data_IF_905985302803
#
_entry.id   IF_905985302803
#
_cell.length_a   1.000
_cell.length_b   1.000
_cell.length_c   1.000
_cell.angle_alpha   90.00
_cell.angle_beta   90.00
_cell.angle_gamma   90.00
#
_symmetry.space_group_name_H-M   'P 1'
#
loop_
_entity.id
_entity.type
_entity.pdbx_description
1 polymer ?
#
# COMPACT_ATOMS: atom_id res chain seq x y z
N UNK A 1 8.86 -51.92 -73.14
CA UNK A 1 8.65 -51.15 -71.67
C UNK A 1 9.10 -50.09 -71.61
N UNK A 2 9.03 -48.90 -72.34
CA UNK A 2 9.52 -47.32 -72.26
C UNK A 2 9.13 -46.92 -71.18
N UNK A 3 9.57 -46.35 -70.52
CA UNK A 3 9.81 -46.16 -69.01
C UNK A 3 9.90 -44.05 -69.50
N UNK A 4 9.17 -43.38 -69.11
CA UNK A 4 9.23 -42.41 -69.40
C UNK A 4 8.65 -41.63 -68.02
N UNK A 5 9.32 -40.52 -67.69
CA UNK A 5 8.97 -39.09 -66.73
C UNK A 5 8.43 -38.62 -65.90
N UNK A 6 8.88 -37.51 -65.29
CA UNK A 6 9.23 -37.46 -64.00
C UNK A 6 8.47 -36.99 -62.84
N UNK A 7 8.58 -35.92 -62.02
CA UNK A 7 8.45 -34.91 -61.09
C UNK A 7 7.08 -35.08 -60.53
N UNK A 8 7.01 -35.23 -59.16
CA UNK A 8 5.95 -34.17 -58.42
C UNK A 8 6.75 -34.33 -56.90
N UNK A 9 8.08 -33.66 -56.93
CA UNK A 9 8.78 -33.16 -56.00
C UNK A 9 7.94 -31.76 -55.22
N UNK A 10 8.00 -31.43 -54.00
CA UNK A 10 7.85 -30.40 -53.63
C UNK A 10 7.13 -29.10 -53.91
N UNK A 11 5.87 -29.29 -52.86
CA UNK A 11 4.92 -28.20 -53.21
C UNK A 11 4.02 -28.24 -51.64
N UNK A 12 4.49 -29.26 -50.52
CA UNK A 12 3.86 -29.28 -49.08
C UNK A 12 5.08 -28.78 -47.90
N UNK A 13 5.90 -27.74 -47.95
CA UNK A 13 6.64 -26.97 -46.86
C UNK A 13 6.81 -25.63 -46.91
N UNK A 14 5.50 -24.77 -47.39
CA UNK A 14 5.14 -23.39 -47.43
C UNK A 14 4.07 -23.11 -46.34
N UNK A 15 3.66 -23.78 -45.07
CA UNK A 15 3.23 -23.21 -44.16
C UNK A 15 3.80 -23.11 -42.83
N UNK A 16 5.05 -22.94 -42.27
CA UNK A 16 6.05 -22.43 -41.69
C UNK A 16 5.17 -21.22 -40.93
N UNK A 17 4.07 -21.03 -40.51
CA UNK A 17 3.59 -20.06 -39.54
C UNK A 17 4.98 -19.64 -38.44
N UNK A 18 5.62 -18.79 -39.11
CA UNK A 18 7.11 -18.82 -38.38
C UNK A 18 6.06 -16.88 -37.92
N UNK A 19 5.42 -17.14 -37.42
CA UNK A 19 4.98 -15.49 -36.46
C UNK A 19 4.16 -15.63 -35.66
N UNK A 20 5.08 -14.69 -34.33
CA UNK A 20 4.54 -14.15 -33.43
C UNK A 20 4.84 -15.80 -32.24
N UNK A 21 6.20 -15.93 -31.90
CA UNK A 21 5.98 -16.13 -30.82
C UNK A 21 5.18 -15.57 -29.44
N UNK A 22 4.81 -16.18 -28.27
CA UNK A 22 3.87 -15.40 -27.22
C UNK A 22 4.48 -14.42 -26.77
N UNK A 23 4.74 -13.40 -27.22
CA UNK A 23 5.22 -11.82 -26.33
C UNK A 23 4.44 -11.78 -24.99
N UNK A 24 4.99 -12.40 -24.12
CA UNK A 24 3.96 -11.81 -22.82
C UNK A 24 3.58 -10.52 -22.42
N UNK A 25 2.15 -10.41 -22.31
CA UNK A 25 1.50 -9.36 -22.30
C UNK A 25 2.33 -8.37 -21.20
N UNK A 26 2.74 -7.29 -21.36
CA UNK A 26 3.50 -6.30 -20.31
C UNK A 26 2.74 -6.93 -19.32
N UNK A 27 3.21 -7.21 -18.06
CA UNK A 27 3.07 -7.38 -16.75
C UNK A 27 2.74 -5.75 -16.35
N UNK A 28 1.11 -5.41 -16.28
CA UNK A 28 0.83 -3.83 -15.86
C UNK A 28 1.06 -4.39 -14.17
N UNK A 29 2.38 -3.02 -13.76
CA UNK A 29 2.19 -3.13 -12.25
C UNK A 29 1.09 -2.92 -11.39
N UNK A 30 1.10 -3.80 -10.31
CA UNK A 30 -0.31 -3.57 -9.22
C UNK A 30 -0.37 -1.90 -9.13
N UNK A 31 -1.60 -1.67 -8.84
CA UNK A 31 -1.75 -0.10 -8.06
C UNK A 31 -1.16 -0.24 -6.61
N UNK A 32 -0.68 0.49 -5.96
CA UNK A 32 -0.54 0.62 -4.75
C UNK A 32 0.78 1.28 -4.39
N UNK A 33 0.74 1.22 -2.52
CA UNK A 33 2.20 1.59 -2.06
C UNK A 33 2.99 0.66 -1.60
N UNK A 34 3.97 0.79 -1.22
CA UNK A 34 4.95 0.07 -0.12
C UNK A 34 5.88 1.11 0.72
N UNK A 35 6.21 0.49 1.78
CA UNK A 35 7.41 1.43 2.79
C UNK A 35 7.85 0.51 3.92
N UNK A 36 8.47 1.18 4.60
CA UNK A 36 8.92 0.71 5.90
C UNK A 36 8.31 1.62 7.01
N UNK A 37 8.12 0.97 8.60
CA UNK A 37 8.07 1.67 9.37
C UNK A 37 8.89 1.65 10.43
N UNK A 38 9.75 2.50 11.06
CA UNK A 38 10.41 2.18 11.95
C UNK A 38 9.66 3.22 13.34
N UNK A 39 10.50 2.27 14.52
CA UNK A 39 10.12 2.44 16.00
C UNK A 39 11.12 2.82 16.92
N UNK A 40 11.14 3.56 17.34
CA UNK A 40 11.65 4.56 18.41
C UNK A 40 11.93 4.61 19.80
N UNK A 41 12.21 4.70 20.77
CA UNK A 41 11.86 5.00 21.96
C UNK A 41 10.82 3.26 22.31
N UNK A 42 10.92 3.63 23.48
CA UNK A 42 10.39 2.13 24.50
C UNK A 42 8.88 1.76 23.77
N UNK A 43 7.66 1.01 23.32
CA UNK A 43 6.77 0.75 23.19
C UNK A 43 5.61 0.54 24.65
N UNK A 44 4.97 1.29 24.37
CA UNK A 44 4.26 1.69 25.58
C UNK A 44 3.12 0.71 26.10
N UNK A 45 3.32 -0.29 27.22
CA UNK A 45 2.68 -1.55 27.57
C UNK A 45 1.05 -1.14 27.17
N UNK A 46 0.76 -0.11 27.62
CA UNK A 46 -0.86 0.11 27.33
C UNK A 46 -1.43 -0.57 26.25
N UNK A 47 -0.87 -0.39 25.17
CA UNK A 47 -1.17 -0.77 23.48
C UNK A 47 -1.48 -2.18 23.11
N UNK A 48 -2.29 -2.11 22.57
CA UNK A 48 -2.98 -3.52 22.25
C UNK A 48 -3.27 -3.94 20.29
N UNK A 49 -3.00 -2.68 20.14
CA UNK A 49 -3.25 -2.90 18.15
C UNK A 49 -2.43 -1.76 18.17
N UNK A 50 -1.15 -1.80 16.60
CA UNK A 50 -0.87 -1.16 15.85
C UNK A 50 -1.03 -1.21 14.58
N UNK A 51 -1.28 -0.07 13.85
CA UNK A 51 -1.89 -0.31 12.27
C UNK A 51 -1.48 0.99 11.68
N UNK A 52 -1.37 0.60 10.06
CA UNK A 52 -1.31 1.67 9.00
C UNK A 52 -2.08 2.15 8.94
N UNK A 53 -2.43 3.50 8.60
CA UNK A 53 -3.76 4.41 8.48
C UNK A 53 -3.74 5.30 7.37
N UNK A 54 -4.93 5.40 6.29
CA UNK A 54 -4.98 6.45 5.30
C UNK A 54 -6.21 7.34 5.42
N UNK A 55 -6.20 8.39 5.47
CA UNK A 55 -7.20 9.24 4.92
C UNK A 55 -6.86 9.70 3.48
N UNK A 56 -8.22 10.11 2.80
CA UNK A 56 -8.16 10.64 1.40
C UNK A 56 -7.85 12.28 1.89
N UNK A 57 -9.03 12.92 3.01
CA UNK A 57 -8.92 14.14 2.97
C UNK A 57 -8.11 14.16 4.57
N UNK A 58 -7.54 15.75 4.24
CA UNK A 58 -7.12 16.45 5.75
C UNK A 58 -7.92 16.11 6.91
N UNK A 59 -7.21 15.88 8.32
CA UNK A 59 -7.91 15.39 9.23
C UNK A 59 -8.09 17.00 10.00
N UNK A 60 -8.94 18.21 9.99
CA UNK A 60 -9.33 19.21 10.85
C UNK A 60 -9.98 19.12 11.44
N UNK A 61 -11.24 18.46 11.60
CA UNK A 61 -11.89 18.07 12.90
C UNK A 61 -12.40 16.87 12.93
N UNK A 62 -13.12 16.53 14.46
CA UNK A 62 -13.88 14.91 14.89
C UNK A 62 -14.20 14.22 13.78
N UNK A 63 -14.90 15.14 13.08
CA UNK A 63 -15.85 14.70 11.87
C UNK A 63 -15.19 14.01 10.49
N UNK A 64 -14.07 14.71 10.25
CA UNK A 64 -12.81 13.77 9.22
C UNK A 64 -12.51 12.83 9.38
N UNK A 65 -12.98 11.78 10.58
CA UNK A 65 -12.29 10.56 11.15
C UNK A 65 -14.03 9.96 10.73
N UNK A 66 -14.24 9.20 9.77
CA UNK A 66 -14.91 8.38 9.24
C UNK A 66 -14.50 7.39 8.34
N UNK A 67 -15.62 6.75 7.62
CA UNK A 67 -15.51 5.41 7.17
C UNK A 67 -14.95 6.13 5.63
N UNK A 68 -15.96 7.11 5.20
CA UNK A 68 -15.70 7.54 3.55
C UNK A 68 -14.33 8.29 3.51
N UNK A 69 -13.94 9.02 4.61
CA UNK A 69 -12.19 9.41 4.25
C UNK A 69 -11.42 8.41 4.86
N UNK A 70 -11.66 7.25 5.41
CA UNK A 70 -10.74 6.30 5.73
C UNK A 70 -10.53 5.16 4.75
N UNK A 71 -9.67 4.92 4.23
CA UNK A 71 -9.18 4.36 2.71
C UNK A 71 -8.17 3.07 3.33
N UNK A 72 -7.58 3.33 4.14
CA UNK A 72 -6.45 2.35 4.10
C UNK A 72 -6.51 1.76 5.93
N UNK A 73 -6.31 0.69 6.41
CA UNK A 73 -6.47 0.08 7.63
C UNK A 73 -5.22 -1.37 7.32
N UNK A 74 -4.26 -1.25 7.53
CA UNK A 74 -3.08 -2.27 7.49
C UNK A 74 -3.96 -3.59 8.54
N UNK A 75 -3.45 -4.35 8.12
CA UNK A 75 -3.18 -5.57 9.22
C UNK A 75 -2.51 -5.06 10.56
N UNK A 76 -2.10 -5.81 11.22
CA UNK A 76 -1.49 -5.51 12.64
C UNK A 76 -0.11 -6.04 12.61
N UNK A 77 0.50 -4.12 13.37
CA UNK A 77 1.70 -5.10 12.98
C UNK A 77 2.16 -4.88 14.58
N UNK A 78 3.09 -6.15 14.55
CA UNK A 78 3.36 -6.67 16.03
C UNK A 78 4.35 -5.99 16.79
N UNK A 79 3.58 -5.87 18.39
CA UNK A 79 4.17 -5.36 19.48
C UNK A 79 5.95 -5.54 19.37
N UNK A 80 6.26 -4.73 19.82
CA UNK A 80 7.76 -4.53 20.23
C UNK A 80 9.02 -4.80 19.28
N UNK A 81 8.45 -5.09 17.75
CA UNK A 81 9.66 -4.76 16.61
C UNK A 81 10.13 -3.37 16.59
N UNK A 82 11.67 -3.40 15.81
CA UNK A 82 11.89 -1.99 15.83
C UNK A 82 11.75 -1.76 14.17
N UNK A 83 11.86 -2.51 13.53
CA UNK A 83 11.36 -2.19 12.12
C UNK A 83 9.78 -3.03 11.57
N UNK A 84 9.19 -2.57 10.19
CA UNK A 84 8.29 -3.11 9.71
C UNK A 84 8.18 -3.06 8.50
N UNK A 85 8.36 -4.06 7.49
CA UNK A 85 8.34 -3.28 5.98
C UNK A 85 6.66 -3.94 5.79
N UNK A 86 6.31 -2.86 4.55
CA UNK A 86 4.69 -3.65 4.51
C UNK A 86 4.40 -3.12 3.29
N UNK A 87 3.23 -3.38 2.77
CA UNK A 87 2.47 -3.05 1.44
C UNK A 87 1.05 -3.32 1.49
N UNK A 88 0.29 -2.47 0.65
CA UNK A 88 -0.59 -2.10 0.25
C UNK A 88 -1.46 -3.29 -0.58
N UNK A 89 -0.69 -4.03 -1.17
CA UNK A 89 -1.00 -5.92 -1.76
C UNK A 89 -0.97 -6.63 -0.72
N UNK A 90 -0.57 -6.49 0.23
CA UNK A 90 -0.54 -7.08 1.64
C UNK A 90 -2.45 -7.47 2.17
N UNK A 91 -2.46 -8.26 3.29
CA UNK A 91 -3.77 -7.93 3.75
C UNK A 91 -3.97 -7.15 4.26
N UNK A 92 -5.14 -6.10 4.51
CA UNK A 92 -5.73 -5.53 4.82
C UNK A 92 -7.25 -5.50 5.56
N UNK A 93 -7.35 -4.76 6.54
CA UNK A 93 -9.18 -4.35 6.85
C UNK A 93 -9.97 -3.68 6.39
N UNK A 94 -8.80 -2.69 5.53
CA UNK A 94 -9.47 -1.49 4.51
C UNK A 94 -8.79 -1.38 3.68
N UNK A 95 -8.80 -1.20 2.53
CA UNK A 95 -10.17 -2.13 1.76
C UNK A 95 -9.97 -3.34 2.00
N UNK A 96 -11.11 -4.36 2.16
CA UNK A 96 -11.44 -5.70 2.63
C UNK A 96 -10.88 -6.58 1.21
N UNK A 97 -11.17 -6.02 -0.28
CA UNK A 97 -10.47 -6.67 -1.42
C UNK A 97 -9.06 -6.93 -1.29
N UNK A 98 -8.41 -5.94 -0.73
CA UNK A 98 -6.76 -5.77 -0.62
C UNK A 98 -6.21 -4.84 -1.87
N UNK A 99 -7.63 -4.12 -2.74
CA UNK A 99 -7.39 -3.51 -4.21
C UNK A 99 -7.45 -1.80 -3.10
N UNK A 100 -5.86 -1.33 -3.26
CA UNK A 100 -5.40 0.22 -3.00
C UNK A 100 -5.91 1.23 -4.42
N UNK A 101 -7.00 1.95 -4.13
CA UNK A 101 -7.57 2.47 -5.28
C UNK A 101 -5.91 4.14 -5.84
N UNK A 102 -6.18 4.05 -7.29
CA UNK A 102 -5.20 5.08 -7.41
C UNK A 102 -6.13 6.05 -6.83
N UNK A 103 -5.20 7.43 -6.37
CA UNK A 103 -5.63 9.00 -5.82
C UNK A 103 -4.71 9.51 -5.18
N UNK A 104 -4.80 10.53 -4.50
CA UNK A 104 -4.51 11.33 -3.47
C UNK A 104 -4.99 10.78 -2.33
N UNK A 105 -4.05 11.37 -1.05
CA UNK A 105 -4.47 10.99 0.21
C UNK A 105 -3.36 11.36 1.15
N UNK A 106 -4.43 12.50 1.58
CA UNK A 106 -3.50 13.43 2.44
C UNK A 106 -3.05 12.88 3.99
N UNK A 107 -2.92 12.28 4.70
CA UNK A 107 -3.12 11.65 5.78
C UNK A 107 -2.65 10.37 5.90
N UNK A 108 -1.31 10.30 5.77
CA UNK A 108 -0.52 8.40 6.02
C UNK A 108 0.09 8.43 7.40
N UNK A 109 -0.59 7.29 8.36
CA UNK A 109 0.32 7.13 9.25
C UNK A 109 0.14 6.19 10.35
N UNK A 110 0.01 6.16 11.64
CA UNK A 110 0.70 5.02 11.89
C UNK A 110 -0.08 5.37 13.47
N UNK A 111 -1.11 4.14 13.47
CA UNK A 111 -1.97 4.65 14.71
C UNK A 111 -1.63 3.34 15.80
N UNK A 112 -1.88 4.04 16.96
CA UNK A 112 -2.33 2.83 17.86
C UNK A 112 -3.13 2.81 18.65
N UNK A 113 -3.80 1.77 19.55
CA UNK A 113 -5.06 1.54 20.23
C UNK A 113 -5.22 0.63 21.14
N UNK A 114 -5.21 1.15 22.63
CA UNK A 114 -5.60 0.28 23.77
C UNK A 114 -7.08 -0.43 23.88
N UNK A 115 -7.37 -0.81 23.27
CA UNK A 115 -8.72 -1.57 22.87
C UNK A 115 -8.32 -3.04 22.09
N UNK A 116 -8.92 -4.08 22.61
CA UNK A 116 -8.71 -5.11 22.17
C UNK A 116 -9.40 -5.48 20.85
N UNK A 117 -10.52 -5.17 20.38
CA UNK A 117 -10.57 -5.12 19.21
C UNK A 117 -10.37 -3.71 18.44
N UNK A 118 -10.17 -3.69 16.91
CA UNK A 118 -9.98 -3.13 16.23
C UNK A 118 -11.65 -1.38 16.37
N UNK A 119 -10.97 -0.72 16.80
CA UNK A 119 -11.99 -0.07 17.13
C UNK A 119 -12.15 1.40 16.01
N UNK A 120 -13.03 2.26 14.93
CA UNK A 120 -13.25 3.04 14.15
C UNK A 120 -13.47 3.99 14.84
N UNK A 121 -13.49 4.48 16.21
CA UNK A 121 -13.55 5.49 16.77
C UNK A 121 -12.22 6.23 16.78
N UNK A 122 -12.21 7.86 16.52
CA UNK A 122 -11.63 8.67 17.00
C UNK A 122 -10.67 8.71 18.11
N UNK A 123 -11.73 8.60 19.28
CA UNK A 123 -10.61 8.56 20.30
C UNK A 123 -10.07 7.55 20.79
N UNK A 124 -10.07 6.34 20.01
CA UNK A 124 -9.09 5.28 20.69
C UNK A 124 -8.16 4.97 19.93
N UNK A 125 -7.82 5.94 19.32
CA UNK A 125 -6.44 6.21 18.03
C UNK A 125 -5.32 7.18 18.57
N UNK A 126 -4.27 6.98 18.54
CA UNK A 126 -2.98 7.20 18.75
C UNK A 126 -2.25 7.57 17.96
N UNK A 127 -2.27 8.70 17.24
CA UNK A 127 -0.97 8.60 16.41
C UNK A 127 0.74 8.62 16.84
N UNK A 128 1.13 7.72 16.35
CA UNK A 128 2.41 7.57 17.04
C UNK A 128 3.62 7.89 15.42
N UNK A 129 3.56 7.91 14.23
CA UNK A 129 3.70 8.29 13.18
C UNK A 129 3.25 8.72 12.18
N UNK A 130 3.97 9.57 11.12
CA UNK A 130 3.13 10.29 9.63
C UNK A 130 4.21 10.24 8.92
N UNK A 131 3.58 9.90 7.80
CA UNK A 131 4.80 10.04 6.63
C UNK A 131 4.61 11.48 6.00
N UNK A 132 6.42 11.45 6.12
CA UNK A 132 6.46 13.35 5.49
C UNK A 132 7.05 12.88 4.11
N UNK A 133 6.87 13.68 3.53
CA UNK A 133 7.57 13.55 1.63
C UNK A 133 8.72 13.98 1.83
N UNK A 134 9.68 13.34 1.09
CA UNK A 134 11.08 13.65 1.12
C UNK A 134 10.92 15.06 0.34
N UNK A 135 12.21 15.53 1.85
CA UNK A 135 12.82 17.07 1.56
C UNK A 135 11.92 18.02 2.31
N UNK A 136 10.67 17.55 3.09
CA UNK A 136 9.64 18.37 4.02
C UNK A 136 9.37 17.56 5.04
N UNK A 137 9.52 17.72 6.37
CA UNK A 137 9.48 17.06 7.49
C UNK A 137 8.17 18.35 8.60
N UNK A 138 8.20 19.46 8.07
CA UNK A 138 7.63 20.37 8.92
C UNK A 138 5.57 20.06 8.20
N UNK A 139 5.40 19.47 7.37
CA UNK A 139 3.74 19.08 7.21
C UNK A 139 3.50 17.65 7.07
N UNK A 140 2.82 17.29 7.42
CA UNK A 140 2.26 15.66 6.27
C UNK A 140 2.26 15.70 5.24
N UNK A 141 2.95 14.79 4.77
CA UNK A 141 2.86 14.45 2.90
C UNK A 141 1.79 13.55 2.56
N UNK A 142 1.46 14.28 1.43
CA UNK A 142 0.26 13.73 0.82
C UNK A 142 0.92 12.31 -0.49
N UNK A 143 0.21 11.24 -0.27
CA UNK A 143 0.72 9.70 -0.62
C UNK A 143 -0.31 10.44 -2.36
N UNK A 144 0.47 10.15 -3.17
CA UNK A 144 -0.13 10.44 -4.68
C UNK A 144 0.31 8.81 -5.43
N UNK A 145 -0.89 8.36 -5.65
CA UNK A 145 -0.95 6.89 -6.14
C UNK A 145 -1.06 6.71 -7.24
N UNK A 146 -0.42 7.19 -8.99
CA UNK A 146 -0.98 7.12 -10.34
C UNK A 146 -1.49 5.55 -10.54
N UNK A 147 -2.60 5.73 -11.24
CA UNK A 147 -2.77 4.63 -12.04
C UNK A 147 -2.09 3.19 -12.73
N UNK A 148 -2.50 2.36 -12.00
CA UNK A 148 -1.16 1.43 -12.46
C UNK A 148 0.48 1.38 -12.46
N UNK A 149 0.18 2.26 -11.22
CA UNK A 149 1.83 2.20 -10.65
C UNK A 149 1.68 1.49 -8.84
N UNK A 150 2.68 1.42 -8.99
CA UNK A 150 3.17 0.94 -7.41
C UNK A 150 4.43 1.78 -6.50
N UNK A 151 4.02 2.60 -5.41
CA UNK A 151 4.68 3.70 -5.17
C UNK A 151 5.20 3.26 -4.01
N UNK A 152 6.92 3.28 -4.00
CA UNK A 152 7.57 2.69 -2.81
C UNK A 152 8.25 3.86 -2.24
N UNK A 153 9.17 3.12 -1.33
CA UNK A 153 9.79 4.60 -0.31
C UNK A 153 8.51 5.29 0.79
N UNK A 154 7.58 4.44 1.17
CA UNK A 154 6.73 5.67 1.90
C UNK A 154 7.03 5.05 3.40
N UNK A 155 7.92 5.92 3.57
CA UNK A 155 8.83 5.73 4.99
C UNK A 155 8.29 6.38 6.07
N UNK A 156 8.29 5.57 7.62
CA UNK A 156 7.22 6.20 8.54
C UNK A 156 8.01 5.79 9.65
N UNK A 157 8.93 6.96 10.42
CA UNK A 157 9.20 6.69 11.53
C UNK A 157 8.25 7.20 12.82
N UNK A 158 7.63 5.86 13.53
CA UNK A 158 7.39 6.36 15.14
C UNK A 158 8.62 6.60 16.11
N UNK A 159 8.70 7.81 16.46
CA UNK A 159 9.67 8.55 17.94
C UNK A 159 8.41 8.02 18.94
N UNK A 160 8.22 7.00 19.67
CA UNK A 160 7.18 7.44 21.02
C UNK A 160 7.79 8.31 22.45
N UNK A 161 9.39 9.06 22.17
CA UNK A 161 9.38 10.27 23.12
C UNK A 161 8.94 11.25 22.05
N UNK A 162 9.06 11.57 21.30
CA UNK A 162 8.23 13.05 19.93
C UNK A 162 7.20 12.34 19.41
N UNK A 163 5.96 11.78 19.65
CA UNK A 163 5.09 11.80 18.63
C UNK A 163 4.08 12.83 17.72
N UNK A 164 3.74 12.84 16.64
CA UNK A 164 3.43 13.49 16.23
C UNK A 164 2.25 14.27 16.49
N UNK A 165 2.07 15.58 16.39
CA UNK A 165 0.70 16.54 16.29
C UNK A 165 -0.61 15.76 16.64
N UNK A 166 -1.33 15.40 17.78
CA UNK A 166 -2.34 14.73 17.66
C UNK A 166 -3.55 15.33 16.05
N UNK A 167 -4.23 14.47 15.64
CA UNK A 167 -5.81 15.21 14.62
C UNK A 167 -6.70 15.56 15.88
N UNK A 168 -7.68 15.81 15.36
CA UNK A 168 -8.81 16.19 16.62
C UNK A 168 -9.62 15.32 17.22
N UNK A 169 -9.90 15.57 18.76
CA UNK A 169 -10.55 14.15 18.93
C UNK A 169 -9.60 12.97 19.65
N UNK A 170 -8.67 13.03 19.08
CA UNK A 170 -7.58 12.15 20.15
C UNK A 170 -8.05 12.37 21.95
N UNK A 171 -7.79 11.21 22.82
CA UNK A 171 -6.78 11.40 23.81
C UNK A 171 -6.06 10.45 23.96
#
# INVERSE_FOLDING_TARGET
MKILLPILIISLLAACDLDHGIVPKPVKEPTGFSGRVTFVGAWPDSIQRTHIVIFKDPLLSVLDFNIFNLKYVSWEIPYGIKEYNYSSLDSSYIPGNGKFEPGEYSYVAVAQQKTINLSLLRRDWFVVGVYYAPGDTSKPGKLVIPDGKFVRNINITCDFDNPPPQPPGGK
#
